data_IF_291250431343
#
_entry.id   IF_291250431343
#
_cell.length_a   1.000
_cell.length_b   1.000
_cell.length_c   1.000
_cell.angle_alpha   90.00
_cell.angle_beta   90.00
_cell.angle_gamma   90.00
#
_symmetry.space_group_name_H-M   'P 1'
#
loop_
_entity.id
_entity.type
_entity.pdbx_description
1 polymer ?
#
# COMPACT_ATOMS: atom_id res chain seq x y z
N UNK A 1 -4.11 9.55 11.09
CA UNK A 1 -4.00 8.17 11.23
C UNK A 1 -3.21 7.71 11.83
N UNK A 2 -2.90 6.72 12.80
CA UNK A 2 -1.28 6.41 13.33
C UNK A 2 -0.93 5.09 12.33
N UNK A 3 0.25 5.35 11.95
CA UNK A 3 0.95 4.23 11.36
C UNK A 3 1.78 2.98 11.99
N UNK A 4 1.50 2.01 12.22
CA UNK A 4 1.73 0.54 12.54
C UNK A 4 2.48 0.32 11.70
N UNK A 5 4.04 -0.03 12.00
CA UNK A 5 5.16 -0.47 11.03
C UNK A 5 6.03 -1.82 11.61
N UNK A 6 5.83 -2.91 11.18
CA UNK A 6 6.65 -4.07 11.58
C UNK A 6 8.29 -3.36 10.59
N UNK A 7 9.37 -3.76 11.38
CA UNK A 7 11.21 -4.06 10.84
C UNK A 7 11.06 -5.48 10.86
N UNK A 8 10.99 -6.24 10.26
CA UNK A 8 11.59 -7.52 10.38
C UNK A 8 13.20 -8.23 9.69
N UNK A 9 13.83 -8.00 10.24
CA UNK A 9 15.65 -8.12 9.86
C UNK A 9 16.09 -8.89 10.73
N UNK A 10 17.31 -9.69 10.95
CA UNK A 10 18.11 -10.53 11.86
C UNK A 10 19.14 -9.73 11.86
N UNK A 11 19.69 -8.87 11.20
CA UNK A 11 21.03 -7.92 11.32
C UNK A 11 20.47 -6.73 11.84
N UNK A 12 21.00 -6.57 13.56
CA UNK A 12 20.79 -5.26 14.33
C UNK A 12 20.88 -3.83 14.02
N UNK A 13 22.61 -4.40 13.16
CA UNK A 13 22.60 -2.73 12.17
C UNK A 13 21.55 -2.46 11.28
N UNK A 14 21.08 -3.41 10.68
CA UNK A 14 19.80 -2.75 9.76
C UNK A 14 17.97 -2.18 10.08
N UNK A 15 18.44 -3.02 11.24
CA UNK A 15 16.68 -2.81 11.87
C UNK A 15 16.94 -1.59 12.47
N UNK A 16 18.20 -0.77 13.22
CA UNK A 16 18.53 0.58 13.66
C UNK A 16 18.59 1.35 12.62
N UNK A 17 19.26 1.35 11.69
CA UNK A 17 19.23 2.38 10.76
C UNK A 17 17.95 2.34 9.82
N UNK A 18 16.83 1.25 9.06
CA UNK A 18 15.19 1.46 8.82
C UNK A 18 15.20 2.10 9.89
N UNK A 19 15.25 1.96 11.08
CA UNK A 19 13.83 2.51 12.27
C UNK A 19 14.23 3.69 11.99
N UNK A 20 15.64 4.11 12.21
CA UNK A 20 16.06 5.62 12.23
C UNK A 20 15.66 6.59 11.12
N UNK A 21 15.58 5.90 10.00
CA UNK A 21 14.51 7.00 8.72
C UNK A 21 13.42 6.92 8.95
N UNK A 22 13.05 5.81 9.17
CA UNK A 22 11.25 5.97 8.93
C UNK A 22 10.98 6.95 10.37
N UNK A 23 11.86 6.72 11.71
CA UNK A 23 11.18 7.48 12.66
C UNK A 23 11.46 9.00 11.96
N UNK A 24 12.44 9.58 11.40
CA UNK A 24 13.11 10.98 10.94
C UNK A 24 12.07 11.38 10.31
N UNK A 25 11.64 10.09 9.25
CA UNK A 25 10.96 10.85 7.99
C UNK A 25 9.34 10.81 8.41
N UNK A 26 8.51 10.15 9.45
CA UNK A 26 7.62 10.39 10.38
C UNK A 26 7.32 11.70 11.21
N UNK A 27 8.13 12.02 11.93
CA UNK A 27 8.67 12.96 12.59
C UNK A 27 8.26 14.42 11.69
N UNK A 28 9.30 14.11 10.56
CA UNK A 28 9.28 15.42 9.73
C UNK A 28 7.84 15.80 8.74
N UNK A 29 7.12 14.35 8.82
CA UNK A 29 5.91 14.36 7.95
C UNK A 29 4.82 14.85 9.15
N UNK A 30 4.62 15.17 10.25
CA UNK A 30 3.83 14.68 11.40
C UNK A 30 3.12 13.91 11.60
N UNK A 31 2.99 12.66 11.06
CA UNK A 31 2.69 11.31 11.06
C UNK A 31 2.95 10.82 12.54
N UNK A 32 1.85 10.38 13.50
CA UNK A 32 1.54 9.25 14.21
C UNK A 32 2.04 7.63 14.08
N UNK A 33 2.88 7.46 14.57
CA UNK A 33 3.28 6.13 14.42
C UNK A 33 3.82 5.55 15.43
N UNK A 34 3.92 3.93 15.32
CA UNK A 34 3.91 2.86 16.22
C UNK A 34 5.31 2.04 15.41
N UNK A 35 6.32 1.32 15.66
CA UNK A 35 7.21 0.88 15.00
C UNK A 35 7.53 -0.55 15.96
N UNK A 36 7.03 -1.16 15.42
CA UNK A 36 7.80 -2.74 16.11
C UNK A 36 8.89 -3.39 15.43
N UNK A 37 9.89 -4.30 16.24
CA UNK A 37 10.55 -4.28 15.48
C UNK A 37 10.84 -6.49 16.22
N UNK A 38 11.20 -6.87 15.01
CA UNK A 38 11.22 -8.55 14.85
C UNK A 38 12.73 -8.89 14.24
N UNK A 39 13.08 -10.15 14.74
CA UNK A 39 14.77 -10.50 14.63
C UNK A 39 14.22 -11.74 13.84
N UNK A 40 13.45 -11.99 13.77
CA UNK A 40 13.46 -13.77 13.15
C UNK A 40 11.77 -13.66 11.84
N UNK A 41 12.08 -14.56 11.16
CA UNK A 41 10.39 -14.68 10.35
C UNK A 41 9.16 -15.29 11.06
N UNK A 42 9.95 -16.28 11.94
CA UNK A 42 9.19 -16.92 12.79
C UNK A 42 8.29 -16.26 14.12
N UNK A 43 9.09 -15.12 14.33
CA UNK A 43 8.58 -14.57 15.79
C UNK A 43 7.61 -13.55 15.01
N UNK A 44 7.62 -12.75 13.92
CA UNK A 44 6.59 -11.84 12.77
C UNK A 44 5.36 -12.94 12.79
N UNK A 45 5.36 -14.43 12.37
CA UNK A 45 4.72 -14.98 11.90
C UNK A 45 3.75 -15.64 13.42
N UNK A 46 3.88 -15.61 14.07
CA UNK A 46 3.79 -15.91 15.26
C UNK A 46 2.21 -15.03 15.93
N UNK A 47 2.48 -14.50 15.32
CA UNK A 47 1.54 -12.69 15.56
C UNK A 47 0.03 -12.95 14.70
N UNK A 48 -0.17 -14.40 13.89
CA UNK A 48 -0.94 -14.65 12.87
C UNK A 48 -2.12 -13.75 12.40
N UNK A 49 -3.24 -13.43 12.83
CA UNK A 49 -4.23 -12.12 13.10
C UNK A 49 -3.59 -11.07 13.31
N UNK A 50 -3.61 -11.01 14.36
CA UNK A 50 -2.75 -9.78 14.70
C UNK A 50 -1.89 -8.52 13.94
N UNK A 51 -1.36 -9.85 12.59
CA UNK A 51 -0.60 -9.07 11.73
C UNK A 51 -1.38 -8.07 11.29
N UNK A 52 -2.67 -8.21 10.65
CA UNK A 52 -3.39 -7.03 10.38
C UNK A 52 -3.61 -6.02 10.75
N UNK A 53 -2.65 -5.47 12.07
CA UNK A 53 -3.20 -4.47 12.57
C UNK A 53 -1.81 -3.89 11.84
N UNK A 54 -0.62 -4.22 11.12
CA UNK A 54 -0.07 -3.40 10.82
C UNK A 54 -0.08 -2.50 9.42
N UNK A 55 0.27 -1.03 8.80
CA UNK A 55 0.12 -0.75 7.98
C UNK A 55 1.41 -1.50 6.52
N UNK A 56 1.98 -1.06 6.84
CA UNK A 56 3.24 -1.44 6.68
C UNK A 56 4.54 -2.71 6.95
N UNK A 57 5.03 -3.68 6.61
CA UNK A 57 6.19 -4.31 7.13
C UNK A 57 7.04 -4.11 6.03
N UNK A 58 8.43 -3.80 6.53
CA UNK A 58 10.10 -3.77 6.05
C UNK A 58 10.47 -5.08 6.18
N UNK A 59 10.74 -5.86 5.54
CA UNK A 59 11.27 -7.31 5.67
C UNK A 59 12.74 -7.53 4.48
N UNK A 60 13.27 -8.18 6.22
CA UNK A 60 14.82 -8.54 4.97
C UNK A 60 14.19 -10.29 4.15
N UNK A 61 15.18 -9.95 3.55
CA UNK A 61 14.23 -11.33 2.39
C UNK A 61 15.46 -12.56 2.64
N UNK A 62 16.75 -12.07 3.23
CA UNK A 62 17.72 -13.17 3.81
C UNK A 62 18.08 -13.64 5.23
N UNK A 63 17.05 -13.47 5.74
CA UNK A 63 17.16 -14.20 7.28
C UNK A 63 17.61 -15.68 7.81
N UNK A 64 18.02 -16.36 8.61
CA UNK A 64 18.21 -17.57 9.26
C UNK A 64 16.98 -17.95 9.12
N UNK A 65 16.68 -19.05 9.29
CA UNK A 65 15.45 -19.66 9.29
C UNK A 65 14.37 -19.11 8.26
N UNK A 66 13.41 -18.95 8.69
CA UNK A 66 12.16 -18.37 8.00
C UNK A 66 12.72 -16.93 6.70
N UNK A 67 12.87 -17.40 5.59
CA UNK A 67 13.21 -16.50 4.74
C UNK A 67 12.12 -15.47 4.30
N UNK A 68 12.50 -14.17 4.24
CA UNK A 68 11.30 -12.56 3.89
C UNK A 68 10.10 -13.51 2.98
N UNK A 69 10.67 -13.66 2.07
CA UNK A 69 9.54 -14.58 0.88
C UNK A 69 8.00 -15.25 1.58
N UNK A 70 8.88 -16.13 2.21
CA UNK A 70 7.75 -17.06 2.94
C UNK A 70 7.12 -16.44 3.99
N UNK A 71 7.30 -15.65 4.66
CA UNK A 71 6.99 -14.83 5.32
C UNK A 71 6.39 -13.80 5.01
N UNK A 72 6.47 -12.96 3.49
CA UNK A 72 5.12 -12.53 2.79
C UNK A 72 4.61 -12.73 2.45
N UNK A 73 4.52 -14.31 2.21
CA UNK A 73 3.34 -15.35 1.23
C UNK A 73 2.23 -15.54 2.83
N UNK A 74 2.94 -15.73 3.71
CA UNK A 74 1.64 -16.19 5.48
C UNK A 74 1.01 -14.89 5.31
N UNK A 75 2.01 -13.63 5.36
CA UNK A 75 1.09 -12.25 5.72
C UNK A 75 -0.11 -12.20 4.05
N UNK A 76 0.55 -12.45 3.20
CA UNK A 76 -1.22 -12.56 2.29
C UNK A 76 -1.87 -13.21 2.35
N UNK A 77 -1.72 -14.53 3.20
CA UNK A 77 -3.17 -15.35 4.06
C UNK A 77 -4.16 -14.47 4.83
N UNK A 78 -3.61 -13.79 5.24
CA UNK A 78 -4.13 -12.87 6.03
C UNK A 78 -4.66 -11.52 5.81
N UNK A 79 -3.88 -10.56 4.80
CA UNK A 79 -4.11 -9.32 4.17
C UNK A 79 -3.84 -8.85 2.59
N UNK A 80 -4.42 -8.58 2.31
CA UNK A 80 -3.79 -8.20 0.75
C UNK A 80 -3.32 -6.37 0.98
N UNK A 81 -3.72 -6.03 2.05
CA UNK A 81 -4.26 -4.39 2.11
C UNK A 81 -2.08 -4.04 3.14
N UNK A 82 -1.82 -4.86 3.13
CA UNK A 82 -0.27 -4.49 3.68
C UNK A 82 0.65 -4.11 3.01
N UNK A 83 1.10 -2.94 3.26
CA UNK A 83 2.21 -2.63 2.33
C UNK A 83 3.69 -3.61 2.84
N UNK A 84 3.82 -3.97 2.06
CA UNK A 84 5.08 -5.05 2.23
C UNK A 84 6.30 -4.09 1.24
N UNK A 85 7.43 -4.41 1.96
CA UNK A 85 8.74 -3.43 1.58
C UNK A 85 9.82 -4.74 1.79
N UNK A 86 10.23 -5.05 1.01
CA UNK A 86 11.43 -5.67 0.90
C UNK A 86 13.08 -5.28 0.86
N UNK A 87 13.64 -5.49 1.73
CA UNK A 87 15.06 -5.02 1.95
C UNK A 87 15.75 -6.13 2.09
N UNK A 88 17.14 -6.12 1.06
CA UNK A 88 17.87 -7.48 0.45
C UNK A 88 19.46 -6.68 0.10
N UNK A 89 20.09 -7.24 0.36
CA UNK A 89 21.77 -7.16 -0.26
C UNK A 89 21.88 -7.91 -1.50
N UNK A 90 20.67 -8.27 -1.77
CA UNK A 90 20.59 -9.20 -3.10
C UNK A 90 19.75 -8.64 -4.38
N UNK A 91 20.15 -8.82 -5.61
CA UNK A 91 19.03 -8.55 -6.37
C UNK A 91 18.16 -9.33 -7.04
N UNK A 92 18.49 -10.47 -6.97
CA UNK A 92 17.99 -12.10 -7.69
C UNK A 92 16.89 -12.45 -6.95
N UNK A 93 16.44 -12.06 -5.69
CA UNK A 93 14.54 -12.08 -5.38
C UNK A 93 13.84 -11.09 -5.83
N UNK A 94 13.83 -10.44 -6.61
CA UNK A 94 13.02 -9.56 -7.42
C UNK A 94 11.68 -10.08 -8.02
N UNK A 95 11.93 -11.30 -8.87
CA UNK A 95 10.94 -12.14 -9.21
C UNK A 95 9.69 -12.36 -8.12
N UNK A 96 10.67 -13.38 -6.98
CA UNK A 96 9.20 -13.58 -6.54
C UNK A 96 8.56 -12.88 -5.64
N UNK A 97 9.41 -11.70 -5.30
CA UNK A 97 8.10 -10.52 -4.49
C UNK A 97 7.31 -9.93 -5.44
N UNK A 98 7.21 -10.39 -6.70
CA UNK A 98 6.10 -9.95 -7.42
C UNK A 98 4.83 -10.39 -7.29
N UNK A 99 4.89 -11.84 -7.00
CA UNK A 99 4.29 -12.77 -6.76
C UNK A 99 3.20 -12.53 -5.55
N UNK A 100 4.26 -11.98 -3.99
CA UNK A 100 3.18 -11.56 -3.13
C UNK A 100 2.67 -10.32 -3.29
N UNK A 101 2.91 -9.21 -4.21
CA UNK A 101 2.54 -7.88 -4.48
C UNK A 101 3.27 -6.79 -3.52
N UNK A 102 4.86 -7.37 -3.18
CA UNK A 102 5.37 -6.59 -2.55
C UNK A 102 5.59 -4.74 -3.38
N UNK A 103 5.43 -3.66 -2.56
CA UNK A 103 5.35 -2.24 -3.12
C UNK A 103 6.31 -1.61 -3.59
N UNK A 104 7.88 -2.52 -2.97
CA UNK A 104 9.24 -1.90 -3.35
C UNK A 104 10.10 -3.01 -2.90
N UNK A 105 11.40 -3.23 -3.47
CA UNK A 105 12.29 -3.30 -3.36
C UNK A 105 13.49 -2.58 -3.04
N UNK A 106 14.52 -2.35 -1.77
CA UNK A 106 15.17 -1.44 -1.53
C UNK A 106 16.54 -2.17 -1.03
N UNK A 107 17.75 -1.97 -1.53
CA UNK A 107 18.59 -2.50 -1.66
C UNK A 107 19.46 -2.15 -0.26
N UNK A 108 20.34 -2.98 0.59
CA UNK A 108 21.04 -2.72 1.21
C UNK A 108 21.95 -1.75 1.87
N UNK A 109 22.65 -2.10 0.13
CA UNK A 109 24.51 -1.71 -0.04
C UNK A 109 24.55 -0.86 -0.72
N UNK A 110 23.57 0.33 -0.40
CA UNK A 110 22.56 1.09 -1.86
C UNK A 110 23.33 2.53 -1.46
N UNK A 111 24.17 3.50 -1.75
CA UNK A 111 25.00 4.53 -1.08
C UNK A 111 23.91 5.48 -0.45
N UNK A 112 22.95 5.54 -2.03
CA UNK A 112 21.53 6.12 -1.29
C UNK A 112 20.40 5.24 -0.66
N UNK A 113 20.62 4.53 0.20
CA UNK A 113 19.70 3.92 0.76
C UNK A 113 18.48 4.21 1.87
N UNK A 114 19.06 5.75 2.37
CA UNK A 114 18.39 6.61 3.11
C UNK A 114 16.76 7.04 2.06
N UNK A 115 17.48 7.44 0.62
CA UNK A 115 16.30 8.12 0.39
C UNK A 115 15.76 7.33 -0.63
N UNK A 116 16.17 6.05 -0.89
CA UNK A 116 15.12 4.89 -1.11
C UNK A 116 14.16 4.61 -0.51
N UNK A 117 14.39 4.61 1.24
CA UNK A 117 13.19 4.82 2.21
C UNK A 117 12.38 5.82 1.96
N UNK A 118 12.91 6.86 1.86
CA UNK A 118 12.04 7.68 1.88
C UNK A 118 11.25 8.13 0.17
N UNK A 119 11.79 7.74 -0.56
CA UNK A 119 10.67 7.75 -1.76
C UNK A 119 9.89 6.85 -1.33
N UNK A 120 10.22 5.25 -1.28
CA UNK A 120 9.25 4.00 -0.58
C UNK A 120 8.10 4.58 -0.18
N UNK A 121 8.56 4.85 1.35
CA UNK A 121 7.66 5.98 2.25
C UNK A 121 6.78 7.27 1.04
N UNK A 122 6.92 8.00 0.80
CA UNK A 122 6.29 8.70 -0.07
C UNK A 122 5.45 8.18 -1.25
N UNK A 123 6.05 6.76 -1.81
CA UNK A 123 4.93 5.90 -2.37
C UNK A 123 3.54 5.52 -1.61
N UNK A 124 3.74 5.15 -0.83
CA UNK A 124 3.12 4.59 0.23
C UNK A 124 2.03 5.77 0.64
N UNK A 125 2.54 6.53 1.16
CA UNK A 125 1.70 7.75 1.63
C UNK A 125 0.57 8.18 0.35
N UNK A 126 1.39 8.82 -0.40
CA UNK A 126 0.51 8.84 -1.67
C UNK A 126 -0.86 7.54 -1.73
N UNK A 127 -0.46 6.64 -1.88
CA UNK A 127 -1.64 5.36 -2.17
C UNK A 127 -2.48 5.33 -1.12
N UNK A 128 -2.23 5.45 0.50
CA UNK A 128 -2.88 5.73 1.63
C UNK A 128 -3.91 7.25 1.51
N UNK A 129 -3.37 8.18 0.88
CA UNK A 129 -4.02 9.45 0.81
C UNK A 129 -4.62 9.26 -0.57
N UNK A 130 -4.33 8.39 -1.91
CA UNK A 130 -5.52 8.55 -2.57
C UNK A 130 -6.67 7.63 -2.43
N UNK A 131 -6.54 6.41 -1.78
CA UNK A 131 -7.45 5.63 -1.64
C UNK A 131 -8.34 6.09 -0.14
N UNK A 132 -8.57 7.16 0.52
CA UNK A 132 -9.28 8.06 1.02
C UNK A 132 -9.62 9.16 0.28
N UNK A 133 -9.07 9.37 -0.60
CA UNK A 133 -10.06 10.45 -1.16
C UNK A 133 -11.16 10.57 -1.29
N UNK A 134 -12.77 11.94 -0.39
CA UNK A 134 -13.63 11.41 -0.96
C UNK A 134 -13.95 12.36 -1.65
N UNK A 135 -14.70 11.91 -2.76
CA UNK A 135 -15.14 12.99 -3.69
C UNK A 135 -16.63 13.07 -4.15
N UNK A 136 -17.27 14.19 -3.97
CA UNK A 136 -18.57 14.87 -4.08
C UNK A 136 -18.95 14.81 -5.65
N UNK A 137 -19.74 13.43 -6.49
CA UNK A 137 -20.68 13.78 -7.28
C UNK A 137 -21.99 13.68 -7.35
N UNK A 138 -22.13 14.11 -8.54
CA UNK A 138 -23.81 15.28 -8.59
C UNK A 138 -24.45 13.63 -9.55
N UNK A 139 -25.14 13.03 -8.74
CA UNK A 139 -25.96 12.01 -9.17
C UNK A 139 -27.42 12.24 -9.75
N UNK A 140 -27.81 11.13 -10.27
CA UNK A 140 -29.61 11.75 -10.79
C UNK A 140 -30.14 11.76 -9.61
N UNK A 141 -30.10 11.23 -8.72
CA UNK A 141 -30.74 10.80 -7.38
C UNK A 141 -30.23 12.66 -6.64
N UNK A 142 -29.09 13.22 -6.84
CA UNK A 142 -28.86 13.73 -5.59
C UNK A 142 -26.86 14.02 -5.63
N UNK A 143 -26.59 14.61 -4.83
CA UNK A 143 -25.13 14.95 -4.78
C UNK A 143 -24.63 13.80 -3.80
N UNK A 144 -23.82 12.87 -3.76
CA UNK A 144 -23.44 11.87 -2.76
C UNK A 144 -21.85 11.84 -2.76
N UNK A 145 -21.33 11.95 -1.40
CA UNK A 145 -20.16 11.99 -0.98
C UNK A 145 -19.41 10.37 -1.07
N UNK A 146 -18.54 10.29 -1.85
CA UNK A 146 -17.67 8.66 -1.84
C UNK A 146 -16.39 8.42 -1.50
N UNK A 147 -15.92 7.59 -1.26
CA UNK A 147 -14.94 7.31 -0.89
C UNK A 147 -14.11 6.55 -2.70
N UNK A 148 -13.08 7.26 -3.02
CA UNK A 148 -12.97 6.85 -4.33
C UNK A 148 -12.64 5.44 -4.36
N UNK A 149 -11.78 4.70 -3.32
CA UNK A 149 -11.77 3.43 -3.24
C UNK A 149 -12.53 2.48 -3.27
N UNK A 150 -13.97 3.03 -2.97
CA UNK A 150 -15.25 2.12 -3.06
C UNK A 150 -15.66 2.16 -4.30
N UNK A 151 -14.92 2.66 -5.41
CA UNK A 151 -15.86 2.58 -6.95
C UNK A 151 -15.07 1.59 -7.02
N UNK A 152 -15.45 0.66 -7.78
CA UNK A 152 -14.97 -0.55 -8.43
C UNK A 152 -15.27 -0.29 -9.81
N UNK A 153 -15.81 0.34 -10.70
CA UNK A 153 -15.58 0.26 -11.96
C UNK A 153 -17.27 1.76 -12.39
N UNK A 154 -16.14 2.12 -13.69
CA UNK A 154 -17.46 2.82 -14.03
C UNK A 154 -17.28 2.81 -15.28
N UNK A 155 -18.74 2.50 -15.71
CA UNK A 155 -19.28 2.69 -17.17
C UNK A 155 -19.95 4.15 -18.14
N UNK A 156 -19.69 3.59 -19.47
CA UNK A 156 -19.64 4.94 -20.37
C UNK A 156 -21.04 4.07 -21.26
N UNK A 157 -22.67 5.05 -20.76
CA UNK A 157 -23.91 4.37 -21.91
C UNK A 157 -24.32 5.84 -22.21
N UNK A 158 -23.97 6.38 -23.45
CA UNK A 158 -24.73 7.50 -24.31
C UNK A 158 -25.23 8.61 -23.62
N UNK A 159 -23.81 8.97 -23.00
CA UNK A 159 -23.49 10.31 -22.23
C UNK A 159 -24.33 10.30 -20.54
N UNK A 160 -24.10 8.84 -20.56
CA UNK A 160 -24.36 8.64 -18.70
C UNK A 160 -23.42 7.78 -18.28
N UNK A 161 -22.61 8.06 -17.23
CA UNK A 161 -21.99 7.56 -16.54
C UNK A 161 -22.32 6.74 -15.58
N UNK A 162 -22.37 5.39 -15.40
CA UNK A 162 -22.76 4.08 -14.74
C UNK A 162 -21.82 3.74 -13.53
N UNK A 163 -21.82 4.41 -12.19
CA UNK A 163 -20.46 4.22 -11.16
C UNK A 163 -21.06 2.64 -10.39
N UNK A 164 -20.46 1.83 -10.45
CA UNK A 164 -19.87 0.30 -9.53
C UNK A 164 -19.82 0.40 -8.05
N UNK A 165 -20.68 1.16 -7.05
CA UNK A 165 -19.46 1.45 -5.58
C UNK A 165 -19.70 0.02 -5.32
N UNK A 166 -19.09 -0.31 -4.10
CA UNK A 166 -18.81 -1.04 -3.37
C UNK A 166 -19.45 -0.92 -1.88
N UNK A 167 -20.37 -1.82 -1.59
CA UNK A 167 -21.40 -1.54 -0.34
C UNK A 167 -22.42 -0.92 -0.66
N UNK A 168 -22.88 -0.25 -1.83
CA UNK A 168 -23.90 0.20 -2.51
C UNK A 168 -25.13 -0.71 -3.13
N UNK A 169 -26.24 -0.45 -2.97
CA UNK A 169 -26.97 -1.47 -3.71
C UNK A 169 -27.72 -0.85 -5.01
N UNK A 170 -27.20 -1.35 -6.07
CA UNK A 170 -27.46 -0.90 -7.52
C UNK A 170 -26.08 -0.08 -8.30
N UNK A 171 -26.53 0.55 -9.04
CA UNK A 171 -25.48 1.45 -9.85
C UNK A 171 -26.02 2.95 -9.73
N UNK A 172 -25.36 4.21 -9.88
CA UNK A 172 -25.42 5.23 -10.19
C UNK A 172 -24.98 5.49 -10.85
N UNK A 173 -26.05 6.58 -11.25
CA UNK A 173 -25.70 7.32 -12.51
C UNK A 173 -26.18 9.07 -12.48
N UNK A 174 -24.81 9.28 -13.49
CA UNK A 174 -24.64 10.73 -13.15
C UNK A 174 -24.44 11.42 -14.71
N UNK A 175 -24.75 12.25 -15.54
CA UNK A 175 -24.39 12.84 -16.77
C UNK A 175 -23.03 13.40 -16.92
N UNK A 176 -22.50 12.79 -17.84
CA UNK A 176 -21.14 13.54 -17.68
C UNK A 176 -20.34 12.42 -18.91
N UNK A 177 -19.11 12.59 -19.72
CA UNK A 177 -18.45 12.30 -20.32
C UNK A 177 -17.00 11.67 -19.64
N UNK A 178 -16.55 9.74 -20.51
CA UNK A 178 -16.23 9.77 -19.29
C UNK A 178 -14.37 9.97 -19.42
N UNK A 179 -14.01 10.50 -20.80
CA UNK A 179 -13.09 11.52 -20.88
C UNK A 179 -12.80 12.22 -19.94
N UNK A 180 -13.52 13.42 -19.93
CA UNK A 180 -13.68 14.41 -18.75
C UNK A 180 -13.27 13.58 -17.60
N UNK A 181 -13.87 12.24 -16.47
CA UNK A 181 -13.27 12.10 -15.41
C UNK A 181 -12.56 10.99 -15.33
N UNK A 182 -11.60 10.39 -16.81
CA UNK A 182 -10.48 10.50 -16.79
C UNK A 182 -9.47 11.04 -16.40
N UNK A 183 -9.61 12.52 -16.66
CA UNK A 183 -8.68 13.85 -16.55
C UNK A 183 -8.91 14.28 -15.33
N UNK A 184 -9.91 14.32 -14.55
CA UNK A 184 -10.27 14.36 -13.05
C UNK A 184 -9.49 13.02 -12.47
N UNK A 185 -9.00 11.76 -12.45
CA UNK A 185 -8.89 10.90 -12.20
C UNK A 185 -7.14 10.32 -12.87
N UNK A 186 -6.66 11.25 -13.44
CA UNK A 186 -5.28 10.77 -13.76
C UNK A 186 -4.32 10.88 -13.03
N UNK A 187 -4.51 11.12 -11.85
CA UNK A 187 -3.53 10.88 -10.90
C UNK A 187 -3.83 8.95 -10.50
N UNK A 188 -4.73 9.11 -10.25
CA UNK A 188 -5.87 7.82 -9.69
C UNK A 188 -5.75 6.62 -10.66
N UNK A 189 -4.55 5.90 -10.64
CA UNK A 189 -4.62 4.98 -11.94
C UNK A 189 -6.51 4.07 -11.61
N UNK A 190 -7.18 4.39 -12.08
CA UNK A 190 -8.57 3.76 -12.40
C UNK A 190 -8.54 3.18 -13.73
N UNK A 191 -8.57 1.72 -13.71
CA UNK A 191 -9.04 0.57 -14.58
C UNK A 191 -10.30 1.24 -15.11
N UNK A 192 -10.68 2.12 -16.08
CA UNK A 192 -11.67 2.33 -16.88
C UNK A 192 -11.95 0.66 -18.09
N UNK A 193 -13.40 0.05 -17.70
CA UNK A 193 -13.47 -0.56 -18.73
C UNK A 193 -14.26 0.25 -20.00
N UNK A 194 -13.78 0.26 -20.76
CA UNK A 194 -14.17 0.33 -22.60
C UNK A 194 -15.21 -0.77 -23.07
N UNK A 195 -16.48 -0.45 -22.90
CA UNK A 195 -17.25 -1.66 -24.01
C UNK A 195 -17.41 -0.56 -25.11
#
# INVERSE_FOLDING_TARGET
>A
QMYKIAICDDERYFRNEIYRRLEDYLKRKNIEYEIDIYTTGEELCELGEKIVNYLIVFLDINMKGMNGVDVAQRIRLYSEKIFIVFITAYIDYSIDGYKVGAVRYLLKNNENFQFAIEECMDAIDKKINTSREIRRFIFTEGPLEIMVEKIIYVESSLHRLEFHISGESGVKNMYGRLDELEEEFKENRFIMALQ
#
